data_IF_573979579149
#
_entry.id   IF_573979579149
#
_cell.length_a   1.000
_cell.length_b   1.000
_cell.length_c   1.000
_cell.angle_alpha   90.00
_cell.angle_beta   90.00
_cell.angle_gamma   90.00
#
_symmetry.space_group_name_H-M   'P 1'
#
loop_
_entity.id
_entity.type
_entity.pdbx_description
1 polymer ?
#
# COMPACT_ATOMS: atom_id res chain seq x y z
N UNK A 1 3.46 39.83 24.47
CA UNK A 1 3.71 39.41 25.31
C UNK A 1 3.34 37.74 24.78
N UNK A 2 3.76 36.74 24.00
CA UNK A 2 3.61 35.57 23.06
C UNK A 2 3.90 34.57 24.07
N UNK A 3 3.01 34.21 24.87
CA UNK A 3 2.68 32.99 25.41
C UNK A 3 2.95 31.76 25.14
N UNK A 4 4.48 31.40 24.75
CA UNK A 4 5.64 30.10 24.40
C UNK A 4 4.77 29.07 25.27
N UNK A 5 4.25 28.22 24.76
CA UNK A 5 3.67 27.12 25.70
C UNK A 5 4.71 26.10 25.60
N UNK A 6 5.61 25.99 26.20
CA UNK A 6 6.86 24.68 26.58
C UNK A 6 5.54 23.76 26.09
N UNK A 7 5.86 23.22 25.15
CA UNK A 7 4.89 21.75 24.81
C UNK A 7 5.58 20.48 25.71
N UNK A 8 5.09 19.82 26.61
CA UNK A 8 5.33 18.92 27.52
C UNK A 8 6.47 17.77 26.06
N UNK A 9 7.18 16.94 26.71
CA UNK A 9 8.05 16.02 26.41
C UNK A 9 7.18 15.19 25.92
N UNK A 10 6.27 14.15 26.58
CA UNK A 10 4.97 13.42 26.02
C UNK A 10 4.21 14.21 24.79
N UNK A 11 3.63 15.23 25.04
CA UNK A 11 3.30 16.25 23.66
C UNK A 11 4.10 16.16 22.33
N UNK A 12 5.34 16.47 22.95
CA UNK A 12 6.45 16.25 21.99
C UNK A 12 6.33 14.61 21.12
N UNK A 13 6.44 13.89 21.93
CA UNK A 13 6.62 12.41 21.54
C UNK A 13 5.69 11.79 20.51
N UNK A 14 3.84 12.61 21.14
CA UNK A 14 3.10 12.42 20.56
C UNK A 14 2.65 12.69 19.35
N UNK A 15 3.05 14.29 19.10
CA UNK A 15 3.44 14.80 17.82
C UNK A 15 4.36 14.29 16.60
N UNK A 16 5.01 14.16 17.26
CA UNK A 16 6.08 13.07 16.59
C UNK A 16 5.43 12.01 15.98
N UNK A 17 4.98 11.01 16.77
CA UNK A 17 4.73 10.02 16.02
C UNK A 17 3.17 9.74 15.51
N UNK A 18 2.77 11.00 15.42
CA UNK A 18 1.14 11.79 14.64
C UNK A 18 2.17 11.90 13.37
N UNK A 19 3.14 12.82 13.58
CA UNK A 19 3.64 13.26 12.14
C UNK A 19 4.28 12.43 11.28
N UNK A 20 4.77 11.43 11.59
CA UNK A 20 5.19 10.08 11.02
C UNK A 20 4.22 9.11 10.56
N UNK A 21 2.83 9.37 11.05
CA UNK A 21 2.13 8.69 10.80
C UNK A 21 1.51 9.47 9.29
N UNK A 22 0.99 10.51 9.88
CA UNK A 22 0.62 11.53 9.04
C UNK A 22 1.25 11.97 7.43
N UNK A 23 2.88 11.62 7.93
CA UNK A 23 3.59 11.55 6.64
C UNK A 23 3.96 10.82 5.79
N UNK A 24 3.34 9.59 6.15
CA UNK A 24 3.21 8.20 5.54
C UNK A 24 5.05 7.52 5.74
N UNK A 25 5.41 8.11 6.45
CA UNK A 25 7.15 7.52 6.69
C UNK A 25 6.81 6.81 8.32
N UNK A 26 5.53 6.10 8.74
CA UNK A 26 5.55 5.55 9.06
C UNK A 26 3.45 4.45 8.45
N UNK A 27 3.72 3.46 8.12
CA UNK A 27 2.74 3.48 7.36
C UNK A 27 2.12 2.22 8.24
N UNK A 28 0.81 2.07 7.60
CA UNK A 28 -0.06 0.64 8.35
C UNK A 28 0.68 -0.23 8.20
N UNK A 29 0.95 -1.43 8.67
CA UNK A 29 1.78 -2.93 9.27
C UNK A 29 2.99 -2.50 9.95
N UNK A 30 3.77 -0.90 10.07
CA UNK A 30 4.80 -0.85 10.23
C UNK A 30 5.55 -0.94 11.52
N UNK A 31 5.86 -1.44 12.06
CA UNK A 31 6.69 -1.40 13.88
C UNK A 31 6.67 -0.09 13.88
N UNK A 32 5.76 0.19 15.19
CA UNK A 32 6.45 1.54 16.30
C UNK A 32 7.67 0.96 16.92
N UNK A 33 8.70 2.06 16.70
CA UNK A 33 9.90 2.45 17.57
C UNK A 33 9.44 1.45 18.92
N UNK A 34 10.05 0.91 19.61
CA UNK A 34 10.15 -0.08 21.19
C UNK A 34 10.22 1.18 21.77
N UNK A 35 8.94 0.98 22.89
CA UNK A 35 9.40 1.88 24.06
C UNK A 35 10.39 2.31 24.59
N UNK A 36 11.56 1.25 24.78
CA UNK A 36 12.98 1.52 24.96
C UNK A 36 13.54 2.50 24.25
N UNK A 37 13.27 2.16 23.08
CA UNK A 37 14.51 3.32 21.83
C UNK A 37 13.37 4.65 22.23
N UNK A 38 12.22 4.76 22.27
CA UNK A 38 11.63 6.27 22.69
C UNK A 38 11.33 7.03 23.78
N UNK A 39 11.80 5.94 24.89
CA UNK A 39 12.37 6.14 26.05
C UNK A 39 13.63 7.01 26.66
N UNK A 40 14.79 6.47 25.31
CA UNK A 40 15.57 7.23 25.50
C UNK A 40 15.95 8.56 24.65
N UNK A 41 15.31 8.12 23.31
CA UNK A 41 15.14 9.15 21.89
C UNK A 41 14.64 10.68 22.89
N UNK A 42 13.31 10.77 23.38
CA UNK A 42 12.83 12.14 24.08
C UNK A 42 13.11 12.02 25.71
N UNK A 43 13.81 11.24 26.51
CA UNK A 43 14.71 11.68 27.63
C UNK A 43 13.48 11.23 28.58
N UNK A 44 12.42 10.29 28.08
CA UNK A 44 11.22 9.74 28.85
C UNK A 44 11.21 8.81 30.04
N UNK A 45 10.26 8.77 30.70
CA UNK A 45 10.25 7.39 31.53
C UNK A 45 9.18 6.18 30.49
N UNK A 46 9.58 5.01 30.92
CA UNK A 46 8.74 3.81 29.94
C UNK A 46 7.31 4.05 30.35
N UNK A 47 7.16 4.54 31.56
CA UNK A 47 5.42 4.46 31.94
C UNK A 47 4.94 5.69 30.90
N UNK A 48 5.74 6.93 31.30
CA UNK A 48 5.26 8.09 30.03
C UNK A 48 5.58 8.39 28.95
N UNK A 49 6.21 7.14 28.65
CA UNK A 49 6.00 5.94 26.57
C UNK A 49 4.94 5.57 26.56
N UNK A 50 4.29 4.67 27.74
CA UNK A 50 3.46 3.73 27.68
C UNK A 50 2.20 4.52 27.63
N UNK A 51 1.86 5.79 28.54
CA UNK A 51 0.73 6.50 28.50
C UNK A 51 0.56 6.74 27.01
N UNK A 52 1.87 7.38 26.26
CA UNK A 52 1.52 8.11 25.10
C UNK A 52 1.21 6.75 24.01
N UNK A 53 1.47 5.86 24.32
CA UNK A 53 1.37 4.50 22.84
C UNK A 53 -0.53 3.88 23.37
N UNK A 54 -0.98 4.56 24.58
CA UNK A 54 -1.85 3.72 24.72
C UNK A 54 -3.27 5.15 24.46
N UNK A 55 -2.56 6.33 24.12
CA UNK A 55 -3.54 7.27 23.70
C UNK A 55 -3.20 7.09 22.25
N UNK A 56 -2.61 6.60 21.87
CA UNK A 56 -2.50 6.20 19.97
C UNK A 56 -2.98 5.26 19.78
N UNK A 57 -3.38 3.98 21.01
CA UNK A 57 -4.32 2.63 21.11
C UNK A 57 -5.60 3.28 20.85
N UNK A 58 -5.78 3.98 21.94
CA UNK A 58 -7.31 4.28 22.04
C UNK A 58 -8.11 5.52 20.89
N UNK A 59 -6.94 6.12 20.02
CA UNK A 59 -7.72 6.73 18.76
C UNK A 59 -7.21 5.72 17.69
N UNK A 60 -6.96 4.23 17.74
CA UNK A 60 -7.28 3.34 17.12
C UNK A 60 -5.73 3.76 15.64
N UNK A 61 -4.77 4.41 16.27
CA UNK A 61 -3.88 4.70 15.48
C UNK A 61 -2.64 3.62 15.05
N UNK A 62 -2.61 3.10 16.10
CA UNK A 62 -1.74 1.74 16.78
C UNK A 62 -2.03 0.46 17.16
N UNK A 63 -2.08 -0.78 17.43
CA UNK A 63 -2.30 -1.98 18.15
C UNK A 63 -0.74 -2.54 18.59
N UNK A 64 -1.50 -3.18 19.63
CA UNK A 64 -0.11 -4.13 20.70
C UNK A 64 -0.76 -5.12 20.74
N UNK A 65 -0.13 -6.17 19.96
CA UNK A 65 -0.19 -7.88 20.18
C UNK A 65 0.74 -8.38 21.82
N UNK A 66 -0.30 -8.85 22.20
CA UNK A 66 0.58 -9.29 24.14
C UNK A 66 1.96 -10.14 23.19
N UNK A 67 2.78 -9.08 23.83
CA UNK A 67 4.38 -9.83 23.90
C UNK A 67 4.76 -9.66 22.46
N UNK A 68 3.99 -8.42 22.01
CA UNK A 68 4.52 -8.04 20.77
C UNK A 68 4.88 -6.49 20.41
N UNK A 69 5.68 -6.17 18.99
CA UNK A 69 5.37 -4.97 19.32
C UNK A 69 4.46 -4.17 18.83
N UNK A 70 4.45 -2.59 19.11
CA UNK A 70 3.38 -2.19 18.65
C UNK A 70 3.70 -1.49 17.32
N UNK A 71 2.00 -1.71 16.21
CA UNK A 71 2.01 -1.77 15.01
C UNK A 71 1.39 -0.35 14.35
N UNK A 72 1.75 0.46 13.10
CA UNK A 72 0.98 1.07 12.77
C UNK A 72 -0.44 0.29 12.23
N UNK A 73 -1.47 1.25 12.95
CA UNK A 73 -2.87 0.20 12.37
C UNK A 73 -3.08 1.21 10.84
N UNK A 74 -4.09 0.52 10.42
CA UNK A 74 -4.52 0.50 9.31
C UNK A 74 -5.82 1.77 9.60
N UNK A 75 -5.74 3.24 8.97
CA UNK A 75 -6.73 4.04 9.76
C UNK A 75 -8.16 4.01 9.41
N UNK A 76 -8.44 3.35 8.49
CA UNK A 76 -10.15 3.01 7.80
C UNK A 76 -10.86 1.76 8.34
N UNK A 77 -9.77 0.92 8.34
CA UNK A 77 -9.89 -0.13 9.25
C UNK A 77 -10.50 -0.91 10.48
N UNK A 78 -10.89 0.43 11.36
CA UNK A 78 -12.15 0.30 12.57
C UNK A 78 -13.12 0.49 11.99
N UNK A 79 -13.36 2.03 11.01
CA UNK A 79 -14.60 2.49 10.46
C UNK A 79 -15.22 1.76 9.14
N UNK A 80 -14.70 1.01 8.51
CA UNK A 80 -14.86 0.44 6.93
C UNK A 80 -15.16 -1.11 7.26
N UNK A 81 -16.43 -0.90 7.67
CA UNK A 81 -17.11 -2.35 7.43
C UNK A 81 -17.31 -3.09 6.43
N UNK A 82 -16.57 -3.80 5.24
CA UNK A 82 -16.52 -4.14 4.05
C UNK A 82 -17.58 -5.14 4.05
N UNK A 83 -19.08 -5.53 3.10
CA UNK A 83 -19.57 -6.38 3.07
C UNK A 83 -18.72 -7.76 3.06
N UNK A 84 -19.84 -8.98 4.04
CA UNK A 84 -18.85 -9.92 4.24
C UNK A 84 -18.67 -11.28 2.98
N UNK A 85 -19.88 -11.06 2.47
CA UNK A 85 -20.46 -11.67 1.21
C UNK A 85 -21.15 -11.16 0.21
N UNK A 86 -20.19 -10.36 -0.80
CA UNK A 86 -20.78 -10.52 -2.65
C UNK A 86 -20.85 -11.33 -3.32
N UNK A 87 -21.37 -12.15 -4.06
CA UNK A 87 -20.87 -12.65 -5.53
C UNK A 87 -20.47 -12.23 -6.43
N UNK A 88 -19.01 -12.85 -6.62
CA UNK A 88 -18.40 -12.66 -7.29
C UNK A 88 -18.45 -12.59 -8.91
N UNK A 89 -19.82 -11.93 -9.60
CA UNK A 89 -20.11 -11.63 -10.40
C UNK A 89 -18.93 -11.02 -11.25
N UNK A 90 -19.06 -11.09 -12.81
CA UNK A 90 -18.86 -10.42 -13.73
C UNK A 90 -18.70 -9.00 -13.51
N UNK A 91 -19.59 -8.38 -13.48
CA UNK A 91 -20.07 -6.72 -13.17
C UNK A 91 -19.08 -6.56 -11.96
N UNK A 92 -19.07 -7.28 -10.69
CA UNK A 92 -18.23 -6.96 -9.86
C UNK A 92 -16.81 -7.02 -9.73
N UNK A 93 -16.59 -7.88 -10.68
CA UNK A 93 -14.95 -7.49 -11.38
C UNK A 93 -15.04 -6.54 -12.13
N UNK A 94 -15.18 -6.09 -12.72
CA UNK A 94 -15.22 -4.51 -13.62
C UNK A 94 -15.28 -3.40 -13.28
N UNK A 95 -16.23 -2.99 -11.88
CA UNK A 95 -16.13 -2.55 -10.87
C UNK A 95 -15.02 -2.60 -9.79
N UNK A 96 -14.08 -3.79 -9.21
CA UNK A 96 -13.44 -3.71 -8.89
C UNK A 96 -11.35 -3.18 -10.02
N UNK A 97 -11.99 -3.61 -11.02
CA UNK A 97 -11.00 -3.46 -11.67
C UNK A 97 -10.70 -1.66 -12.34
N UNK A 98 -11.98 -1.07 -12.52
CA UNK A 98 -12.22 0.15 -12.41
C UNK A 98 -11.67 1.41 -10.98
N UNK A 99 -12.34 0.79 -9.62
CA UNK A 99 -11.00 1.50 -8.62
C UNK A 99 -9.93 1.00 -8.59
N UNK A 100 -9.29 0.02 -9.20
CA UNK A 100 -8.10 -0.56 -9.15
C UNK A 100 -6.99 0.31 -10.05
N UNK A 101 -7.69 0.92 -11.35
CA UNK A 101 -7.29 2.04 -12.08
C UNK A 101 -7.11 3.52 -11.65
N UNK A 102 -8.35 3.80 -10.68
CA UNK A 102 -8.27 5.21 -10.38
C UNK A 102 -7.21 4.86 -8.98
N UNK A 103 -7.03 3.94 -7.93
CA UNK A 103 -6.43 3.90 -6.72
C UNK A 103 -4.39 3.70 -7.28
N UNK A 104 -4.46 2.77 -8.29
CA UNK A 104 -3.53 2.38 -8.96
C UNK A 104 -2.44 3.55 -9.46
N UNK A 105 -3.32 4.32 -10.19
CA UNK A 105 -3.06 5.56 -10.85
C UNK A 105 -2.36 6.62 -10.14
N UNK A 106 -2.88 6.82 -8.73
CA UNK A 106 -2.93 8.08 -8.06
C UNK A 106 -1.85 7.40 -7.59
N UNK A 107 -1.37 5.87 -7.24
CA UNK A 107 -0.09 5.49 -6.35
C UNK A 107 1.02 5.54 -7.19
N UNK A 108 0.84 5.46 -8.13
CA UNK A 108 2.05 5.29 -9.14
C UNK A 108 2.68 6.84 -9.63
N UNK A 109 1.71 8.02 -9.63
CA UNK A 109 1.93 9.61 -9.79
C UNK A 109 2.42 9.81 -8.27
N UNK A 110 2.17 9.47 -7.05
CA UNK A 110 2.60 9.89 -5.97
C UNK A 110 3.87 8.97 -5.82
N UNK A 111 3.93 7.81 -5.62
CA UNK A 111 4.90 6.62 -5.57
C UNK A 111 6.57 7.42 -6.86
N UNK A 112 6.34 8.46 -8.05
CA UNK A 112 7.25 8.94 -8.55
C UNK A 112 7.74 10.45 -8.37
N UNK A 113 6.71 11.05 -7.32
CA UNK A 113 6.67 12.47 -6.76
C UNK A 113 8.01 12.30 -5.52
N UNK A 114 7.29 10.75 -4.35
CA UNK A 114 7.59 11.10 -3.01
C UNK A 114 8.87 9.48 -2.53
N UNK A 115 8.68 8.70 -3.69
CA UNK A 115 9.24 7.81 -2.97
C UNK A 115 10.80 7.92 -2.76
N UNK A 116 11.49 7.37 -1.57
CA UNK A 116 12.91 7.74 -1.76
C UNK A 116 13.54 6.75 -2.44
N UNK A 117 15.19 7.21 -2.84
CA UNK A 117 16.14 6.12 -3.52
C UNK A 117 16.21 4.68 -2.99
N UNK A 118 15.72 4.18 -2.19
CA UNK A 118 16.32 3.29 -1.40
C UNK A 118 14.67 2.48 -1.60
N UNK A 119 13.32 2.83 -1.86
CA UNK A 119 12.65 2.60 -1.96
C UNK A 119 12.08 2.49 -3.72
N UNK A 120 13.22 2.74 -4.21
CA UNK A 120 13.05 3.23 -5.97
C UNK A 120 13.90 1.56 -5.87
N UNK A 121 14.86 1.34 -4.94
CA UNK A 121 15.80 0.41 -6.05
C UNK A 121 15.08 -0.90 -5.16
N UNK A 122 14.38 -1.13 -3.89
CA UNK A 122 13.33 -2.32 -3.79
C UNK A 122 12.60 -2.04 -4.36
N UNK A 123 11.31 -1.45 -5.50
CA UNK A 123 10.68 -1.46 -6.41
C UNK A 123 11.71 -2.41 -7.16
N UNK A 124 12.99 -1.53 -7.92
CA UNK A 124 13.47 -2.15 -9.03
C UNK A 124 13.35 -3.63 -8.85
N UNK A 125 13.93 -4.10 -7.45
CA UNK A 125 14.84 -5.93 -7.10
C UNK A 125 13.15 -6.26 -7.22
N UNK A 126 11.83 -5.90 -7.15
CA UNK A 126 10.87 -6.69 -7.00
C UNK A 126 10.30 -6.59 -8.45
N UNK A 127 10.51 -5.84 -8.80
CA UNK A 127 10.63 -5.64 -10.52
C UNK A 127 10.69 -7.00 -11.14
N UNK A 128 12.42 -6.91 -10.77
CA UNK A 128 13.19 -7.87 -11.42
C UNK A 128 12.97 -9.47 -11.30
N UNK A 129 12.48 -9.33 -9.88
CA UNK A 129 11.81 -11.06 -9.21
C UNK A 129 10.40 -11.51 -9.82
N UNK A 130 9.79 -10.34 -10.09
CA UNK A 130 8.67 -10.41 -11.23
C UNK A 130 8.56 -11.03 -12.64
N UNK A 131 9.14 -10.44 -13.08
CA UNK A 131 9.54 -10.63 -14.49
C UNK A 131 10.57 -11.81 -13.98
N UNK A 132 11.65 -12.78 -13.54
CA UNK A 132 11.79 -13.52 -13.10
C UNK A 132 10.63 -14.93 -13.07
N UNK A 133 9.74 -14.36 -12.00
CA UNK A 133 8.66 -15.86 -11.49
C UNK A 133 7.79 -15.83 -12.53
N UNK A 134 7.41 -14.94 -13.89
CA UNK A 134 6.62 -15.08 -15.34
C UNK A 134 7.21 -16.35 -15.91
N UNK A 135 8.15 -16.92 -15.64
CA UNK A 135 8.53 -18.13 -16.08
C UNK A 135 7.89 -19.00 -15.50
N UNK A 136 7.29 -20.07 -15.58
CA UNK A 136 7.12 -21.64 -14.50
C UNK A 136 6.39 -21.65 -13.69
N UNK A 137 5.86 -20.48 -12.97
CA UNK A 137 5.11 -20.73 -11.51
C UNK A 137 3.46 -20.81 -12.03
N UNK A 138 2.47 -20.92 -10.91
CA UNK A 138 1.31 -20.91 -10.94
C UNK A 138 0.46 -19.66 -10.84
N UNK A 139 -0.74 -19.51 -11.22
CA UNK A 139 -1.00 -18.70 -11.49
C UNK A 139 -1.32 -17.72 -10.26
N UNK A 140 -1.39 -18.85 -8.67
CA UNK A 140 -1.75 -17.99 -8.22
C UNK A 140 -0.52 -17.12 -7.58
N UNK A 141 0.81 -17.53 -7.69
CA UNK A 141 2.12 -17.19 -7.58
C UNK A 141 2.42 -15.90 -8.14
N UNK A 142 1.94 -15.74 -9.26
CA UNK A 142 1.90 -14.55 -10.45
C UNK A 142 1.01 -13.47 -10.33
N UNK A 143 -0.10 -13.75 -9.47
CA UNK A 143 -1.26 -12.87 -9.10
C UNK A 143 -0.69 -12.15 -7.22
N UNK A 144 -0.11 -13.10 -6.68
CA UNK A 144 0.48 -12.59 -5.52
C UNK A 144 1.71 -11.43 -6.01
N UNK A 145 2.55 -11.99 -7.11
CA UNK A 145 3.40 -10.75 -7.21
C UNK A 145 3.01 -9.66 -8.22
N UNK A 146 2.38 -9.63 -9.05
CA UNK A 146 1.85 -8.22 -8.86
C UNK A 146 1.36 -8.02 -8.30
N UNK A 147 0.06 -7.63 -7.81
CA UNK A 147 0.09 -7.68 -6.29
C UNK A 147 0.95 -6.67 -5.24
N UNK A 148 2.04 -7.62 -4.92
CA UNK A 148 3.13 -7.32 -4.58
C UNK A 148 3.85 -5.75 -5.06
N UNK A 149 4.04 -6.01 -6.30
CA UNK A 149 4.65 -4.92 -7.13
C UNK A 149 3.72 -3.75 -6.95
N UNK A 150 2.43 -3.57 -7.28
CA UNK A 150 1.40 -2.64 -7.11
C UNK A 150 1.24 -2.05 -5.58
N UNK A 151 1.57 -3.04 -4.57
CA UNK A 151 0.89 -2.14 -2.87
C UNK A 151 2.38 -1.48 -2.99
N UNK A 152 4.20 -2.11 -3.18
CA UNK A 152 5.03 -1.57 -3.04
C UNK A 152 4.83 -0.30 -3.80
N UNK A 153 4.07 0.00 -4.90
CA UNK A 153 4.31 1.19 -5.44
C UNK A 153 3.24 2.07 -4.23
N UNK A 154 1.98 1.39 -4.05
CA UNK A 154 0.93 2.79 -3.33
C UNK A 154 1.64 3.18 -1.45
N UNK A 155 2.34 2.17 -1.21
CA UNK A 155 3.26 2.21 0.31
C UNK A 155 4.34 3.42 -0.09
N UNK A 156 5.05 3.36 -0.97
CA UNK A 156 6.28 4.26 -1.93
C UNK A 156 5.42 5.49 -2.17
N UNK A 157 4.29 5.90 -1.89
CA UNK A 157 3.25 7.02 -2.28
C UNK A 157 3.25 7.96 -1.34
N UNK A 158 3.74 7.20 -0.28
CA UNK A 158 4.00 8.12 1.24
C UNK A 158 2.66 9.15 1.63
N UNK A 159 1.26 8.26 0.88
CA UNK A 159 -0.14 9.19 1.29
C UNK A 159 -0.93 8.26 1.73
N UNK A 160 -0.87 8.38 3.00
CA UNK A 160 -1.32 7.63 4.08
C UNK A 160 -2.95 6.61 3.89
N UNK A 161 -4.21 7.90 2.81
CA UNK A 161 -5.27 7.09 3.06
C UNK A 161 -4.92 6.78 1.39
N UNK A 162 -4.50 6.98 0.94
CA UNK A 162 -4.24 5.74 -0.21
C UNK A 162 -3.51 4.40 0.27
N UNK A 163 -2.60 4.88 0.45
CA UNK A 163 -2.32 3.38 0.89
C UNK A 163 -2.72 2.45 1.68
N UNK A 164 -3.71 3.23 2.97
CA UNK A 164 -4.90 2.59 3.62
C UNK A 164 -5.88 1.88 2.67
N UNK A 165 -6.41 2.45 1.90
CA UNK A 165 -7.47 2.25 0.94
C UNK A 165 -6.64 1.18 0.00
N UNK A 166 -5.57 1.43 -0.77
CA UNK A 166 -5.04 0.72 -1.28
C UNK A 166 -4.93 -1.30 -0.93
N UNK A 167 -4.43 -1.12 1.10
CA UNK A 167 -4.54 -2.37 1.52
C UNK A 167 -5.82 -3.05 1.93
N UNK A 168 -7.26 -2.24 2.26
CA UNK A 168 -8.08 -2.36 2.19
C UNK A 168 -8.65 -3.62 0.91
N UNK A 169 -8.88 -2.92 -0.12
CA UNK A 169 -9.18 -2.62 -1.20
C UNK A 169 -8.48 -4.28 -1.79
N UNK A 170 -7.29 -4.67 -1.41
CA UNK A 170 -6.60 -5.62 -1.87
C UNK A 170 -6.99 -6.69 -1.04
N UNK A 171 -6.90 -6.53 0.54
CA UNK A 171 -7.34 -7.10 1.03
C UNK A 171 -8.69 -8.06 0.92
N UNK A 172 -9.25 -7.54 0.55
CA UNK A 172 -11.42 -7.56 0.39
C UNK A 172 -11.04 -7.93 -1.07
N UNK A 173 -10.83 -8.14 -1.68
CA UNK A 173 -10.86 -8.46 -3.89
C UNK A 173 -9.66 -9.20 -4.31
N UNK A 174 -8.61 -9.57 -3.77
CA UNK A 174 -7.72 -10.63 -3.56
C UNK A 174 -8.29 -11.38 -4.85
N UNK A 175 -9.14 -12.01 -4.38
CA UNK A 175 -10.23 -13.22 -5.05
C UNK A 175 -10.72 -12.22 -6.63
N UNK A 176 -11.26 -11.92 -6.62
CA UNK A 176 -11.71 -10.96 -7.92
C UNK A 176 -10.28 -10.59 -8.69
N UNK A 177 -9.60 -10.31 -8.48
CA UNK A 177 -7.96 -9.80 -8.83
C UNK A 177 -7.16 -10.97 -9.19
N UNK A 178 -7.52 -12.20 -8.43
CA UNK A 178 -6.96 -13.41 -9.02
C UNK A 178 -7.91 -14.46 -9.88
N UNK A 179 -9.85 -14.05 -9.99
CA UNK A 179 -10.41 -14.38 -10.84
C UNK A 179 -9.96 -13.76 -12.10
N UNK A 180 -9.36 -12.48 -12.34
CA UNK A 180 -9.32 -11.86 -13.73
C UNK A 180 -8.00 -12.29 -14.41
N UNK A 181 -6.84 -12.39 -13.40
CA UNK A 181 -6.05 -13.10 -14.29
C UNK A 181 -5.93 -14.82 -14.33
N UNK A 182 -6.63 -15.02 -13.32
CA UNK A 182 -7.20 -16.57 -14.09
C UNK A 182 -7.83 -16.98 -15.20
N UNK A 183 -8.88 -16.28 -15.45
CA UNK A 183 -10.03 -16.08 -16.84
C UNK A 183 -9.13 -15.84 -17.85
N UNK A 184 -8.13 -14.74 -17.99
CA UNK A 184 -7.05 -13.99 -18.83
C UNK A 184 -6.28 -15.34 -19.56
N UNK A 185 -5.28 -16.17 -17.82
CA UNK A 185 -4.83 -17.13 -18.79
C UNK A 185 -5.44 -18.45 -19.23
N UNK A 186 -6.49 -18.61 -18.65
CA UNK A 186 -7.73 -19.70 -19.42
C UNK A 186 -8.15 -19.53 -20.59
N UNK A 187 -8.21 -18.10 -21.06
CA UNK A 187 -8.66 -18.00 -22.41
C UNK A 187 -7.44 -17.98 -23.32
N UNK A 188 -6.28 -17.17 -22.53
CA UNK A 188 -5.12 -16.87 -23.88
C UNK A 188 -4.07 -18.51 -24.31
N UNK A 189 -4.34 -19.10 -23.01
CA UNK A 189 -2.93 -20.15 -22.90
C UNK A 189 -1.92 -19.43 -22.18
N UNK A 190 -1.57 -18.06 -22.27
CA UNK A 190 -0.58 -17.14 -21.20
C UNK A 190 -1.00 -15.98 -21.26
N UNK A 191 -0.36 -15.48 -19.97
CA UNK A 191 -0.11 -14.17 -19.84
C UNK A 191 -0.11 -13.01 -21.11
N UNK A 192 -1.02 -12.63 -21.65
CA UNK A 192 -0.47 -11.60 -22.72
C UNK A 192 0.44 -10.52 -22.31
N UNK A 193 1.45 -10.80 -23.52
CA UNK A 193 2.51 -10.31 -23.71
C UNK A 193 2.50 -8.41 -23.28
N UNK A 194 0.99 -7.39 -23.38
CA UNK A 194 0.60 -6.76 -23.06
C UNK A 194 1.20 -6.29 -21.39
N UNK A 195 1.02 -7.07 -20.77
CA UNK A 195 0.84 -7.11 -18.82
C UNK A 195 2.03 -6.99 -19.12
N UNK A 196 3.60 -7.38 -19.21
CA UNK A 196 4.65 -7.28 -18.93
C UNK A 196 5.28 -5.85 -19.69
N UNK A 197 4.84 -5.57 -20.63
CA UNK A 197 5.29 -4.02 -21.38
C UNK A 197 4.47 -3.14 -20.52
N UNK A 198 3.35 -3.17 -20.25
CA UNK A 198 2.98 -2.17 -19.37
C UNK A 198 3.77 -2.15 -17.64
N UNK A 199 3.75 -2.98 -17.30
CA UNK A 199 4.73 -3.10 -15.95
C UNK A 199 6.18 -2.15 -15.99
N UNK A 200 6.62 -2.60 -17.21
CA UNK A 200 7.64 -2.14 -17.80
C UNK A 200 7.73 -0.68 -17.74
N UNK A 201 7.10 -0.16 -18.89
CA UNK A 201 6.45 1.12 -18.67
C UNK A 201 6.09 1.92 -16.90
N UNK A 202 4.83 1.83 -16.56
CA UNK A 202 5.00 2.46 -15.35
C UNK A 202 6.19 1.91 -14.26
N UNK A 203 7.55 0.98 -14.04
CA UNK A 203 8.61 1.01 -13.66
C UNK A 203 9.44 1.94 -13.78
N UNK A 204 9.74 1.90 -15.28
CA UNK A 204 10.20 2.76 -16.33
C UNK A 204 9.86 4.64 -15.85
N UNK A 205 8.71 4.38 -15.59
CA UNK A 205 8.06 5.97 -15.18
C UNK A 205 8.50 6.58 -13.89
N UNK A 206 8.39 5.75 -12.82
CA UNK A 206 8.39 5.53 -11.68
C UNK A 206 10.24 6.19 -11.53
N UNK A 207 10.75 5.27 -11.90
CA UNK A 207 12.50 5.18 -11.94
C UNK A 207 12.73 6.74 -12.43
N UNK A 208 12.01 7.38 -13.30
CA UNK A 208 12.49 8.11 -14.29
C UNK A 208 11.60 9.48 -13.41
N UNK A 209 10.91 9.69 -12.11
CA UNK A 209 9.88 10.67 -11.29
C UNK A 209 9.02 11.05 -12.31
N UNK A 210 8.83 10.53 -13.44
CA UNK A 210 7.45 11.31 -14.70
C UNK A 210 6.11 10.95 -13.88
N UNK A 211 5.94 11.39 -12.83
CA UNK A 211 4.39 11.50 -12.01
C UNK A 211 3.15 11.10 -13.43
N UNK A 212 3.30 12.31 -14.13
CA UNK A 212 2.10 12.03 -14.68
C UNK A 212 2.33 10.51 -15.99
N UNK A 213 3.00 10.65 -16.13
CA UNK A 213 3.50 8.94 -17.03
C UNK A 213 3.28 8.10 -16.14
N UNK A 214 3.88 7.85 -15.23
CA UNK A 214 3.26 6.89 -14.41
C UNK A 214 2.00 6.75 -13.51
N UNK A 215 1.36 7.87 -13.54
CA UNK A 215 -0.32 7.16 -13.41
C UNK A 215 -1.34 7.00 -14.77
N UNK A 216 -0.62 7.50 -15.94
CA UNK A 216 -0.78 7.17 -16.97
C UNK A 216 -0.72 5.50 -17.16
N UNK A 217 0.39 5.12 -17.28
CA UNK A 217 0.89 3.80 -17.44
C UNK A 217 0.16 2.62 -16.49
N UNK A 218 -0.10 3.29 -15.40
CA UNK A 218 -0.52 2.26 -14.09
C UNK A 218 -2.30 2.32 -14.67
N UNK A 219 -2.69 3.13 -14.87
CA UNK A 219 -4.39 3.39 -15.41
C UNK A 219 -4.30 2.74 -16.24
N UNK A 220 -3.93 2.85 -17.08
CA UNK A 220 -3.67 2.02 -18.74
C UNK A 220 -3.45 0.63 -18.71
N UNK A 221 -2.77 0.20 -17.73
CA UNK A 221 -2.28 -1.10 -17.38
C UNK A 221 -4.07 -1.75 -16.67
N UNK A 222 -4.34 -1.43 -16.14
CA UNK A 222 -5.81 -2.00 -15.11
C UNK A 222 -6.92 -1.60 -16.38
N UNK A 223 -6.74 -1.00 -17.29
CA UNK A 223 -8.04 -0.28 -17.73
C UNK A 223 -7.53 -2.00 -19.03
N UNK A 224 -6.61 -1.54 -19.68
CA UNK A 224 -6.23 -3.10 -20.58
C UNK A 224 -6.78 -4.50 -20.40
N UNK A 225 -6.60 -5.03 -18.52
CA UNK A 225 -6.78 -6.13 -17.91
C UNK A 225 -8.57 -6.01 -18.03
N UNK A 226 -9.00 -5.10 -17.52
CA UNK A 226 -10.44 -4.98 -17.70
C UNK A 226 -11.41 -5.17 -19.00
N UNK A 227 -10.14 -4.45 -20.02
CA UNK A 227 -10.81 -4.93 -21.26
C UNK A 227 -10.70 -6.32 -22.05
N UNK A 228 -9.71 -6.56 -21.39
CA UNK A 228 -9.32 -7.99 -21.81
C UNK A 228 -10.87 -9.45 -20.73
N UNK A 229 -11.23 -8.67 -20.02
CA UNK A 229 -12.23 -9.79 -18.98
C UNK A 229 -13.39 -8.84 -19.96
N UNK A 230 -13.63 -7.67 -20.12
CA UNK A 230 -14.92 -8.14 -20.81
C UNK A 230 -15.22 -8.51 -22.07
N UNK A 231 -14.54 -8.84 -22.88
CA UNK A 231 -14.06 -9.37 -24.03
C UNK A 231 -14.25 -10.77 -24.05
N UNK A 232 -14.32 -11.49 -22.90
CA UNK A 232 -14.58 -13.22 -22.08
C UNK A 232 -15.70 -13.58 -21.92
#
# INVERSE_FOLDING_TARGET
MTNTTRISTKESLQQFLLRQIASGELIPGDSVPSERSLASDFQLSRNSVREVMQCLQEDSLVETTQGGRSRCRNLLQPHLEMPKSVEMSLALQLDVMEMRAFLEGEAAYYCALRATDEQLKLLDNEYQAMQQRRRGQSTLHKAKADLTFHMMIAESSHHLLLISFSQLFYARYFNAIHGVLSTTLKRYGRYPDGIGRQHEKIHKAIQARNAEQARLEATEHILYTRRLLESS
#
